data_IF_889667057871
#
_entry.id   IF_889667057871
#
_cell.length_a   1.000
_cell.length_b   1.000
_cell.length_c   1.000
_cell.angle_alpha   90.00
_cell.angle_beta   90.00
_cell.angle_gamma   90.00
#
_symmetry.space_group_name_H-M   'P 1'
#
loop_
_entity.id
_entity.type
_entity.pdbx_description
1 polymer ?
#
# COMPACT_ATOMS: atom_id res chain seq x y z
N UNK A 1 -9.94 11.59 -6.08
CA UNK A 1 -10.10 11.34 -4.66
C UNK A 1 -9.41 10.34 -4.35
N UNK A 2 -9.05 10.36 -3.23
CA UNK A 2 -7.99 9.36 -2.66
C UNK A 2 -9.02 8.61 -1.65
N UNK A 3 -8.16 7.63 -0.99
CA UNK A 3 -9.72 6.62 -0.58
C UNK A 3 -9.44 6.63 0.89
N UNK A 4 -10.73 7.26 1.15
CA UNK A 4 -10.88 7.78 2.71
C UNK A 4 -10.60 6.52 3.47
N UNK A 5 -10.32 5.07 3.56
CA UNK A 5 -10.19 4.33 4.25
C UNK A 5 -8.96 4.10 5.59
N UNK A 6 -9.67 4.05 6.59
CA UNK A 6 -8.99 3.75 7.40
C UNK A 6 -8.03 2.35 7.31
N UNK A 7 -7.33 2.42 7.43
CA UNK A 7 -6.37 1.57 7.74
C UNK A 7 -5.69 1.37 9.11
N UNK A 8 -5.75 -0.04 9.87
CA UNK A 8 -4.99 0.41 10.90
C UNK A 8 -3.66 -0.29 11.01
N UNK A 9 -2.98 -0.41 9.68
CA UNK A 9 -1.43 -0.41 9.43
C UNK A 9 -1.15 -2.41 9.49
N UNK A 10 -2.07 -2.81 9.50
CA UNK A 10 -1.96 -4.34 9.05
C UNK A 10 -1.64 -4.82 7.69
N UNK A 11 -0.50 -5.51 7.61
CA UNK A 11 0.15 -6.14 6.19
C UNK A 11 -0.81 -6.90 5.80
N UNK A 12 -2.13 -7.31 6.18
CA UNK A 12 -2.73 -8.04 5.24
C UNK A 12 -3.72 -6.99 5.02
N UNK A 13 -4.42 -6.35 5.82
CA UNK A 13 -5.38 -5.34 5.51
C UNK A 13 -5.13 -4.63 4.86
N UNK A 14 -3.82 -3.99 5.07
CA UNK A 14 -3.34 -3.15 3.49
C UNK A 14 -3.09 -3.70 1.86
N UNK A 15 -2.99 -5.14 2.15
CA UNK A 15 -2.88 -5.80 1.44
C UNK A 15 -4.23 -6.12 0.27
N UNK A 16 -5.59 -6.33 1.33
CA UNK A 16 -6.81 -6.61 0.84
C UNK A 16 -7.34 -5.30 0.56
N UNK A 17 -7.03 -4.12 1.09
CA UNK A 17 -7.26 -2.87 0.64
C UNK A 17 -6.78 -2.29 -0.98
N UNK A 18 -5.76 -3.08 -1.39
CA UNK A 18 -5.14 -2.79 -2.87
C UNK A 18 -5.75 -3.82 -3.71
N UNK A 19 -6.42 -4.93 -3.27
CA UNK A 19 -6.51 -5.85 -4.25
C UNK A 19 -8.05 -5.31 -4.22
N UNK A 20 -8.55 -4.80 -3.59
CA UNK A 20 -10.29 -3.89 -3.91
C UNK A 20 -10.00 -3.10 -4.85
N UNK A 21 -9.02 -2.21 -4.80
CA UNK A 21 -8.85 -1.43 -5.99
C UNK A 21 -8.30 -1.91 -7.22
N UNK A 22 -8.63 -4.11 -7.40
CA UNK A 22 -7.66 -3.92 -8.68
C UNK A 22 -6.48 -4.32 -8.87
N UNK A 23 -5.72 -3.84 -7.56
CA UNK A 23 -4.12 -4.07 -7.58
C UNK A 23 -3.40 -5.38 -7.05
N UNK A 24 -3.15 -5.85 -7.92
CA UNK A 24 -2.03 -7.52 -7.62
C UNK A 24 -0.95 -7.15 -8.36
N UNK A 25 -0.11 -7.28 -7.64
CA UNK A 25 1.43 -7.66 -8.45
C UNK A 25 2.08 -8.80 -7.15
N UNK A 26 2.82 -9.46 -8.16
CA UNK A 26 3.87 -10.39 -7.31
C UNK A 26 4.41 -9.99 -6.72
N UNK A 27 5.20 -10.40 -5.82
CA UNK A 27 5.90 -10.10 -4.11
C UNK A 27 7.19 -9.43 -4.55
N UNK A 28 7.98 -10.35 -6.05
CA UNK A 28 8.74 -9.40 -6.37
C UNK A 28 8.76 -8.54 -7.35
N UNK A 29 7.83 -7.72 -8.35
CA UNK A 29 7.24 -7.29 -9.07
C UNK A 29 7.34 -5.88 -8.51
N UNK A 30 7.76 -4.70 -9.36
CA UNK A 30 7.63 -3.72 -8.89
C UNK A 30 6.30 -3.05 -9.39
N UNK A 31 5.50 -2.56 -7.91
CA UNK A 31 4.10 -1.68 -7.89
C UNK A 31 4.36 -0.42 -7.76
N UNK A 32 3.52 0.30 -8.48
CA UNK A 32 3.43 2.35 -7.36
C UNK A 32 2.48 2.35 -6.55
N UNK A 33 3.06 2.98 -5.40
CA UNK A 33 1.98 2.63 -4.20
C UNK A 33 1.03 3.43 -4.59
N UNK A 34 -0.28 2.80 -4.36
CA UNK A 34 -1.47 3.83 -4.69
C UNK A 34 -1.94 4.92 -3.89
N UNK A 35 -1.06 5.18 -2.91
CA UNK A 35 -1.50 6.26 -1.95
C UNK A 35 -1.42 7.27 -2.53
N UNK A 36 -2.90 8.06 -2.18
CA UNK A 36 -3.15 9.66 -2.60
C UNK A 36 -1.81 10.18 -2.48
N UNK A 37 -1.48 10.77 -3.84
CA UNK A 37 -0.47 11.59 -3.96
C UNK A 37 1.10 11.00 -3.94
N UNK A 38 1.02 9.59 -3.50
CA UNK A 38 2.76 8.82 -3.04
C UNK A 38 2.97 8.80 -4.27
N UNK A 39 2.45 7.87 -5.28
CA UNK A 39 3.25 7.85 -6.61
C UNK A 39 4.77 7.07 -6.46
N UNK A 40 5.03 6.38 -5.28
CA UNK A 40 6.19 5.87 -5.49
C UNK A 40 6.43 4.56 -5.52
N UNK A 41 7.22 4.38 -7.04
CA UNK A 41 7.60 2.97 -7.46
C UNK A 41 8.36 2.26 -6.03
N UNK A 42 7.94 0.85 -5.70
CA UNK A 42 8.64 0.11 -4.42
C UNK A 42 8.33 -1.39 -5.26
N UNK A 43 9.12 -2.43 -4.43
CA UNK A 43 8.74 -3.86 -4.34
C UNK A 43 7.62 -4.09 -3.63
N UNK A 44 6.96 -4.70 -4.44
CA UNK A 44 5.46 -5.17 -3.86
C UNK A 44 5.59 -5.85 -2.46
N UNK A 45 6.23 -6.91 -2.14
CA UNK A 45 7.18 -7.10 -0.76
C UNK A 45 6.85 -6.08 0.33
N UNK A 46 7.62 -4.87 -0.06
CA UNK A 46 7.73 -4.09 0.52
C UNK A 46 6.69 -2.92 0.91
N UNK A 47 5.48 -2.82 0.33
CA UNK A 47 4.94 -1.86 0.07
C UNK A 47 3.77 -1.66 1.18
N UNK A 48 3.86 -2.68 2.10
CA UNK A 48 2.87 -2.77 3.04
C UNK A 48 3.30 -2.13 4.37
N UNK A 49 5.11 -1.92 4.34
CA UNK A 49 5.85 -1.32 5.15
C UNK A 49 6.03 0.19 5.30
N UNK A 50 6.21 0.36 3.18
CA UNK A 50 5.83 2.00 2.62
C UNK A 50 4.95 2.60 3.23
N UNK A 51 3.72 2.38 3.46
CA UNK A 51 2.46 2.37 4.08
C UNK A 51 2.26 2.68 5.32
N UNK A 52 2.55 2.06 5.81
CA UNK A 52 2.98 2.05 7.28
C UNK A 52 3.32 3.31 7.68
N UNK A 53 4.96 3.03 7.43
CA UNK A 53 5.49 3.90 7.72
C UNK A 53 5.88 5.80 7.44
N UNK A 54 4.93 5.73 5.93
CA UNK A 54 5.28 7.18 5.25
C UNK A 54 3.43 7.73 5.37
N UNK A 55 2.91 6.35 5.30
CA UNK A 55 1.50 7.24 5.66
C UNK A 55 0.47 7.00 6.71
N UNK A 56 0.94 5.75 7.39
CA UNK A 56 0.05 5.58 8.64
C UNK A 56 0.90 6.21 9.97
N UNK A 57 2.16 6.66 9.43
CA UNK A 57 3.44 7.09 10.73
C UNK A 57 3.43 5.63 12.01
N UNK A 58 3.17 4.68 11.69
CA UNK A 58 3.25 3.25 12.38
C UNK A 58 4.30 2.81 12.29
N UNK A 59 5.11 2.77 13.24
CA UNK A 59 6.81 2.04 13.31
C UNK A 59 6.89 0.36 13.28
#
# INVERSE_FOLDING_TARGET
AGCPTHLQGGCAEIMAHLRAHGISYRMREQGVCPWLGCGKSILWKNVSRHVREKHLGIR
#
